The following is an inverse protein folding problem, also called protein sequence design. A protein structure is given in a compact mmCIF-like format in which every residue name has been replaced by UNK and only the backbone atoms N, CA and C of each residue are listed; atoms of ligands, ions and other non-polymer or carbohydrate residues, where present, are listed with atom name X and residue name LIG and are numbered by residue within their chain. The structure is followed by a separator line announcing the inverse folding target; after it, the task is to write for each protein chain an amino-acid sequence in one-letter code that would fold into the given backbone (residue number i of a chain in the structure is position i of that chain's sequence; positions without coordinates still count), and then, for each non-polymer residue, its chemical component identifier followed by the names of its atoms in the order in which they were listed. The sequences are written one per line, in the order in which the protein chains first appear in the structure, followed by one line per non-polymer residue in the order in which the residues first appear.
data_IF_012352880795
#
_entry.id   IF_012352880795
#
_cell.length_a   1.000
_cell.length_b   1.000
_cell.length_c   1.000
_cell.angle_alpha   90.00
_cell.angle_beta   90.00
_cell.angle_gamma   90.00
#
_symmetry.space_group_name_H-M   'P 1'
#
loop_
_entity.id
_entity.type
_entity.pdbx_description
1 polymer ?
#
# COMPACT_ATOMS: atom_id res chain seq x y z
N UNK A 1 -53.65 6.15 -37.21
CA UNK A 1 -52.99 6.98 -35.68
C UNK A 1 -53.87 6.65 -34.97
N UNK A 2 -53.26 6.46 -33.95
CA UNK A 2 -53.00 7.36 -32.78
C UNK A 2 -51.45 7.63 -32.11
N UNK A 3 -50.67 8.68 -32.05
CA UNK A 3 -49.36 9.01 -31.09
C UNK A 3 -49.27 8.93 -30.20
N UNK A 4 -48.41 7.63 -29.61
CA UNK A 4 -48.45 7.51 -28.29
C UNK A 4 -46.53 8.14 -27.90
N UNK A 5 -47.23 9.50 -26.99
CA UNK A 5 -46.16 10.25 -26.09
C UNK A 5 -45.43 9.27 -25.32
N UNK A 6 -44.06 8.91 -25.55
CA UNK A 6 -43.15 8.13 -24.68
C UNK A 6 -42.52 9.21 -23.75
N UNK A 7 -42.86 9.31 -22.44
CA UNK A 7 -41.92 10.17 -21.62
C UNK A 7 -40.75 9.08 -21.15
N UNK A 8 -39.83 10.24 -21.08
CA UNK A 8 -38.53 10.10 -20.92
C UNK A 8 -38.37 9.40 -19.43
N UNK A 9 -37.51 8.22 -19.23
CA UNK A 9 -37.96 7.23 -17.80
C UNK A 9 -36.76 8.03 -16.59
N UNK A 10 -37.37 8.94 -15.67
CA UNK A 10 -36.85 9.38 -15.15
C UNK A 10 -35.58 8.83 -14.30
N UNK A 11 -35.08 7.53 -14.70
CA UNK A 11 -34.15 7.23 -13.86
C UNK A 11 -32.39 7.13 -14.57
N UNK A 12 -32.30 7.70 -15.70
CA UNK A 12 -31.41 8.23 -16.04
C UNK A 12 -31.04 9.48 -16.31
N UNK A 13 -31.73 10.57 -15.33
CA UNK A 13 -31.29 12.02 -15.10
C UNK A 13 -30.21 11.60 -13.77
N UNK A 14 -30.35 10.91 -12.89
CA UNK A 14 -29.85 10.48 -11.37
C UNK A 14 -28.71 10.14 -11.59
N UNK A 15 -28.00 9.01 -12.43
CA UNK A 15 -27.43 8.64 -13.50
C UNK A 15 -26.33 9.59 -13.66
N UNK A 16 -26.57 10.54 -14.67
CA UNK A 16 -25.72 11.55 -14.87
C UNK A 16 -25.44 12.81 -13.94
N UNK A 17 -26.08 12.82 -12.74
CA UNK A 17 -25.35 14.09 -12.08
C UNK A 17 -24.78 13.13 -10.89
N UNK A 18 -24.73 12.30 -10.64
CA UNK A 18 -23.45 10.89 -10.04
C UNK A 18 -22.23 10.99 -10.83
N UNK A 19 -22.48 10.68 -12.24
CA UNK A 19 -20.96 11.16 -13.30
C UNK A 19 -20.44 12.27 -12.94
N UNK A 20 -21.53 13.38 -13.27
CA UNK A 20 -20.75 14.65 -13.34
C UNK A 20 -20.20 14.89 -11.88
N UNK A 21 -20.38 14.59 -10.10
CA UNK A 21 -20.34 14.85 -9.69
C UNK A 21 -18.57 14.23 -9.08
N UNK A 22 -18.46 13.16 -9.67
CA UNK A 22 -17.47 12.27 -9.70
C UNK A 22 -16.58 12.92 -11.00
N UNK A 23 -16.83 13.27 -11.60
CA UNK A 23 -15.60 13.89 -12.63
C UNK A 23 -15.11 15.36 -11.51
N UNK A 24 -16.03 15.73 -11.38
CA UNK A 24 -15.55 16.98 -10.08
C UNK A 24 -15.25 17.47 -9.22
N UNK A 25 -15.37 15.82 -8.20
CA UNK A 25 -14.08 15.45 -7.12
C UNK A 25 -12.87 15.41 -7.70
N UNK A 26 -12.87 14.94 -9.17
CA UNK A 26 -11.19 14.74 -9.77
C UNK A 26 -10.50 15.92 -10.88
N UNK A 27 -11.39 16.80 -10.57
CA UNK A 27 -10.88 18.48 -10.98
C UNK A 27 -10.19 19.33 -10.21
N UNK A 28 -9.78 19.20 -8.86
CA UNK A 28 -8.94 19.61 -7.96
C UNK A 28 -7.78 19.04 -7.65
N UNK A 29 -6.90 20.57 -8.68
CA UNK A 29 -5.56 20.83 -8.76
C UNK A 29 -4.45 21.04 -7.16
N UNK A 30 -3.54 19.88 -7.38
CA UNK A 30 -2.71 19.75 -6.31
C UNK A 30 -1.53 21.86 -6.51
N UNK A 31 -2.29 22.12 -5.40
CA UNK A 31 -1.17 23.21 -5.16
C UNK A 31 0.32 22.55 -5.02
N UNK A 32 1.23 23.28 -5.75
CA UNK A 32 2.81 23.14 -6.00
C UNK A 32 3.72 23.49 -4.91
N UNK A 33 4.88 23.31 -5.06
CA UNK A 33 5.68 22.09 -5.33
C UNK A 33 6.77 22.19 -4.39
N UNK A 34 7.24 20.78 -3.94
CA UNK A 34 8.61 20.41 -3.22
C UNK A 34 9.88 19.47 -4.72
N UNK A 35 10.73 20.72 -4.64
CA UNK A 35 11.85 20.50 -5.53
C UNK A 35 12.14 18.74 -5.96
N UNK A 36 12.57 18.87 -6.96
CA UNK A 36 13.01 18.16 -8.23
C UNK A 36 14.49 17.85 -8.22
N UNK A 37 15.02 16.58 -7.48
CA UNK A 37 16.62 16.87 -8.20
C UNK A 37 16.69 16.01 -8.92
N UNK A 38 17.08 16.84 -10.05
CA UNK A 38 17.25 15.93 -11.50
C UNK A 38 18.87 15.73 -11.40
N UNK A 39 19.08 14.48 -11.10
CA UNK A 39 20.83 14.03 -11.49
C UNK A 39 20.64 13.22 -13.28
N UNK A 40 21.20 14.31 -13.78
CA UNK A 40 21.57 14.12 -14.59
C UNK A 40 23.07 12.79 -14.53
N UNK A 41 22.92 12.72 -15.32
CA UNK A 41 24.33 11.29 -14.99
C UNK A 41 25.00 12.07 -16.53
N UNK A 42 26.62 12.59 -16.18
CA UNK A 42 27.24 12.77 -17.16
C UNK A 42 28.31 11.66 -16.67
N UNK A 43 28.70 10.99 -17.51
CA UNK A 43 30.01 9.97 -17.42
C UNK A 43 30.96 10.29 -18.32
N UNK A 44 31.89 11.36 -17.12
CA UNK A 44 32.85 11.60 -17.78
C UNK A 44 34.48 10.40 -17.59
N UNK A 45 34.56 9.64 -18.72
CA UNK A 45 35.20 9.04 -18.76
C UNK A 45 36.56 8.99 -19.16
N UNK A 46 37.63 9.63 -18.01
CA UNK A 46 38.83 10.06 -17.74
C UNK A 46 39.64 9.66 -17.00
N UNK A 47 40.46 8.30 -17.34
CA UNK A 47 40.98 7.52 -16.30
C UNK A 47 42.40 7.10 -16.44
N UNK A 48 42.40 8.14 -15.29
CA UNK A 48 44.08 8.97 -15.16
C UNK A 48 44.63 8.92 -13.65
N UNK A 49 45.20 7.88 -12.83
CA UNK A 49 46.15 7.83 -12.03
C UNK A 49 45.70 7.77 -10.57
N UNK A 50 45.58 7.12 -9.45
CA UNK A 50 46.78 7.08 -8.37
C UNK A 50 46.99 7.52 -7.33
N UNK A 51 46.25 7.80 -6.19
CA UNK A 51 46.92 8.42 -5.15
C UNK A 51 46.02 8.69 -3.79
N UNK A 52 46.51 7.26 -3.03
CA UNK A 52 46.19 6.96 -1.25
C UNK A 52 46.97 8.58 -0.81
N UNK A 53 46.05 8.99 0.93
CA UNK A 53 46.33 9.50 1.91
C UNK A 53 45.30 9.56 3.09
N UNK A 54 45.04 9.25 4.14
CA UNK A 54 44.42 8.97 5.02
C UNK A 54 43.96 10.98 5.38
N UNK A 55 42.53 11.18 5.97
CA UNK A 55 42.50 11.57 7.29
C UNK A 55 40.81 12.17 7.62
N UNK A 56 40.63 11.65 8.77
CA UNK A 56 39.32 12.31 9.37
C UNK A 56 37.99 11.83 9.28
N UNK A 57 37.29 12.23 10.28
CA UNK A 57 35.89 11.69 10.69
C UNK A 57 34.93 12.55 10.03
N UNK A 58 33.93 12.37 9.55
CA UNK A 58 32.79 12.99 9.39
C UNK A 58 31.42 11.60 9.63
N UNK A 59 30.79 12.04 11.15
CA UNK A 59 29.99 10.93 10.92
C UNK A 59 28.72 11.89 9.92
N UNK A 60 28.68 10.91 9.00
CA UNK A 60 26.99 11.18 8.71
C UNK A 60 26.64 10.19 7.63
N UNK A 61 25.59 9.50 8.29
CA UNK A 61 24.57 8.02 7.86
C UNK A 61 24.39 8.17 5.85
N UNK A 62 25.46 7.36 5.58
CA UNK A 62 25.53 7.35 4.10
C UNK A 62 24.54 5.62 4.22
N UNK A 63 23.08 5.77 4.17
CA UNK A 63 22.23 4.74 3.66
C UNK A 63 22.70 4.14 2.06
N UNK A 64 24.26 3.39 2.24
CA UNK A 64 24.54 2.66 0.55
C UNK A 64 23.35 1.86 0.41
N UNK A 65 22.79 2.42 -0.58
CA UNK A 65 21.83 1.67 -1.62
C UNK A 65 22.57 0.26 -2.20
N UNK A 66 22.66 -1.28 -1.50
CA UNK A 66 22.72 -2.25 -1.70
C UNK A 66 21.61 -2.53 -2.13
N UNK A 67 22.21 -3.36 -3.41
CA UNK A 67 21.11 -4.20 -3.90
C UNK A 67 20.04 -5.14 -3.60
N UNK A 68 19.29 -5.14 -4.34
CA UNK A 68 18.34 -6.58 -4.66
C UNK A 68 18.76 -7.65 -4.20
N UNK A 69 17.51 -7.39 -3.05
CA UNK A 69 16.64 -8.94 -2.83
C UNK A 69 15.70 -8.71 -2.53
N UNK A 70 14.94 -9.43 -3.88
CA UNK A 70 13.43 -9.38 -3.27
C UNK A 70 13.14 -10.49 -2.74
N UNK A 71 14.12 -10.78 -1.57
CA UNK A 71 13.77 -11.74 -0.70
C UNK A 71 13.35 -11.35 0.90
N UNK A 72 14.56 -10.63 1.43
CA UNK A 72 14.46 -9.65 2.37
C UNK A 72 13.53 -9.83 3.08
N UNK A 73 12.69 -8.74 2.81
CA UNK A 73 11.80 -8.10 3.56
C UNK A 73 10.61 -9.18 3.92
N UNK A 74 10.09 -9.99 2.95
CA UNK A 74 8.91 -10.79 3.03
C UNK A 74 9.09 -11.52 4.00
N UNK A 75 10.68 -12.88 3.46
CA UNK A 75 10.98 -13.53 5.69
C UNK A 75 10.74 -12.96 6.77
N UNK A 76 10.95 -11.53 6.70
CA UNK A 76 10.99 -10.80 8.15
C UNK A 76 9.55 -10.39 8.30
N UNK A 77 8.78 -10.09 7.38
CA UNK A 77 7.28 -9.76 7.57
C UNK A 77 6.67 -11.28 8.17
N UNK A 78 7.18 -12.36 7.53
CA UNK A 78 6.56 -13.42 8.60
C UNK A 78 7.25 -14.16 9.81
N UNK A 79 8.12 -13.30 9.96
CA UNK A 79 8.64 -13.64 11.29
C UNK A 79 8.05 -12.80 12.26
N UNK A 80 8.03 -11.76 11.75
CA UNK A 80 7.26 -10.18 12.50
C UNK A 80 5.77 -10.62 12.88
N UNK A 81 5.20 -11.26 11.77
CA UNK A 81 3.58 -11.66 12.36
C UNK A 81 3.52 -13.00 13.65
N UNK A 82 4.67 -13.57 13.94
CA UNK A 82 4.80 -14.36 14.89
C UNK A 82 4.21 -13.65 16.25
N UNK A 83 5.00 -13.01 16.32
CA UNK A 83 5.34 -11.64 17.50
C UNK A 83 3.96 -10.77 17.75
N UNK A 84 3.78 -10.24 16.39
CA UNK A 84 3.08 -8.65 16.50
C UNK A 84 1.95 -8.82 15.80
N UNK A 85 0.60 -8.69 16.64
CA UNK A 85 -0.53 -9.03 16.69
C UNK A 85 -1.28 -8.45 15.21
N UNK A 86 -0.81 -6.85 15.00
CA UNK A 86 -1.08 -6.72 13.60
C UNK A 86 -0.62 -6.70 12.79
N UNK A 87 0.51 -7.66 12.37
CA UNK A 87 1.05 -8.07 11.47
C UNK A 87 0.60 -9.64 11.26
N UNK A 88 -0.04 -10.42 12.67
CA UNK A 88 -0.55 -11.11 12.40
C UNK A 88 -2.17 -11.41 11.59
N UNK A 89 -2.61 -10.53 12.07
CA UNK A 89 -3.95 -9.96 11.52
C UNK A 89 -4.17 -9.41 10.06
N UNK A 90 -3.04 -8.69 9.32
CA UNK A 90 -2.99 -8.27 8.11
C UNK A 90 -2.47 -9.29 7.23
N UNK A 91 -1.69 -10.37 7.94
CA UNK A 91 -1.45 -11.64 6.85
C UNK A 91 -2.89 -12.22 6.34
N UNK A 92 -3.38 -12.24 7.29
CA UNK A 92 -4.49 -13.53 7.72
C UNK A 92 -5.45 -12.41 6.49
N UNK A 93 -6.01 -11.07 6.81
CA UNK A 93 -7.19 -10.72 6.03
C UNK A 93 -6.25 -10.55 4.54
N UNK A 94 -5.32 -10.79 4.22
CA UNK A 94 -4.75 -10.44 2.88
C UNK A 94 -4.94 -11.94 2.51
N UNK A 95 -4.67 -12.99 3.08
CA UNK A 95 -4.41 -14.85 2.62
C UNK A 95 -6.21 -14.64 2.54
N UNK A 96 -6.98 -14.35 2.71
CA UNK A 96 -8.07 -14.54 2.50
C UNK A 96 -8.87 -13.70 1.48
N UNK A 97 -8.66 -12.41 1.39
CA UNK A 97 -8.71 -11.62 0.33
C UNK A 97 -8.23 -12.53 -1.08
N UNK A 98 -6.79 -12.59 -0.82
CA UNK A 98 -6.21 -13.98 -2.34
C UNK A 98 -6.97 -15.12 -2.36
N UNK A 99 -7.40 -15.45 -1.20
CA UNK A 99 -8.22 -16.76 -1.64
C UNK A 99 -9.69 -16.78 -2.11
N UNK A 100 -10.26 -15.46 -1.92
CA UNK A 100 -11.65 -14.58 -1.95
C UNK A 100 -11.55 -14.42 -4.03
N UNK A 101 -10.49 -13.54 -4.28
CA UNK A 101 -10.15 -13.72 -5.84
C UNK A 101 -10.29 -14.98 -6.60
N UNK A 102 -9.47 -15.67 -5.66
CA UNK A 102 -9.69 -17.47 -6.63
C UNK A 102 -10.94 -18.31 -6.85
N UNK A 103 -11.54 -17.99 -6.09
CA UNK A 103 -13.21 -18.36 -6.13
C UNK A 103 -14.25 -17.91 -7.01
N UNK A 104 -14.12 -15.60 -6.86
CA UNK A 104 -15.30 -15.06 -7.12
C UNK A 104 -14.40 -14.27 -8.18
N UNK A 105 -15.61 -13.63 -9.36
CA UNK A 105 -15.14 -12.73 -9.97
C UNK A 105 -15.14 -11.52 -9.95
N UNK A 106 -15.72 -11.02 -8.48
CA UNK A 106 -15.22 -10.05 -8.17
C UNK A 106 -15.35 -9.60 -6.82
N UNK A 107 -14.36 -8.84 -6.05
CA UNK A 107 -14.66 -8.79 -5.08
C UNK A 107 -13.95 -6.85 -4.27
N UNK A 108 -14.66 -7.01 -3.85
CA UNK A 108 -14.53 -5.76 -2.88
C UNK A 108 -14.57 -5.69 -1.52
N UNK A 109 -13.24 -5.91 -1.17
CA UNK A 109 -13.26 -6.55 0.64
C UNK A 109 -12.65 -4.95 1.47
N UNK A 110 -13.77 -4.40 2.20
CA UNK A 110 -13.41 -3.88 3.09
C UNK A 110 -13.29 -3.95 4.71
N UNK A 111 -12.41 -4.15 5.26
CA UNK A 111 -12.98 -4.78 6.49
C UNK A 111 -12.10 -4.04 7.57
N UNK A 112 -12.50 -3.98 8.70
CA UNK A 112 -12.06 -3.36 10.19
C UNK A 112 -12.44 -4.10 11.35
N UNK A 113 -10.94 -4.32 11.56
CA UNK A 113 -10.39 -5.49 12.91
C UNK A 113 -9.72 -4.74 13.94
N UNK A 114 -9.74 -5.33 15.31
CA UNK A 114 -9.29 -5.28 16.46
C UNK A 114 -8.25 -6.35 15.96
N UNK A 115 -6.95 -5.47 16.25
CA UNK A 115 -5.54 -6.75 16.57
C UNK A 115 -5.93 -7.01 18.41
N UNK A 116 -5.43 -8.46 18.86
CA UNK A 116 -5.53 -8.77 19.69
C UNK A 116 -4.22 -8.32 20.82
N UNK A 117 -4.03 -7.43 20.98
CA UNK A 117 -2.85 -6.47 21.73
C UNK A 117 -2.13 -6.93 23.14
N UNK A 118 -3.46 -7.87 23.77
CA UNK A 118 -3.45 -8.35 24.91
C UNK A 118 -2.12 -8.46 25.73
N UNK A 119 -0.77 -9.32 25.05
CA UNK A 119 0.27 -10.35 25.29
C UNK A 119 1.10 -9.19 24.72
N UNK A 120 1.00 -7.92 23.86
CA UNK A 120 2.25 -7.70 23.11
C UNK A 120 1.98 -6.02 23.12
N UNK A 121 2.70 -5.32 23.80
CA UNK A 121 3.23 -4.27 23.87
C UNK A 121 3.00 -3.58 22.86
N UNK A 122 2.99 -2.39 21.62
CA UNK A 122 2.49 -2.50 20.63
C UNK A 122 2.69 -0.41 20.79
N UNK A 123 4.02 0.46 19.85
CA UNK A 123 4.59 1.82 19.15
C UNK A 123 3.70 1.73 18.08
N UNK A 124 3.20 2.84 17.82
CA UNK A 124 3.21 3.47 16.16
C UNK A 124 4.22 3.11 15.34
N UNK A 125 5.77 3.43 16.20
CA UNK A 125 6.38 3.16 15.47
C UNK A 125 6.81 1.68 15.29
N UNK A 126 6.39 0.51 15.57
CA UNK A 126 6.51 -1.11 16.11
C UNK A 126 5.19 -1.38 14.85
N UNK A 127 4.03 -0.61 14.91
CA UNK A 127 3.08 -0.90 13.67
C UNK A 127 3.58 -0.08 12.54
N UNK A 128 4.18 0.84 12.08
CA UNK A 128 5.01 1.41 11.01
C UNK A 128 6.05 0.47 10.65
N UNK A 129 6.64 0.01 10.90
CA UNK A 129 7.42 -1.58 10.75
C UNK A 129 6.48 -1.87 9.97
N UNK A 130 5.51 -2.93 10.83
CA UNK A 130 4.72 -3.63 10.40
C UNK A 130 4.36 -3.25 8.66
N UNK A 131 3.56 -1.85 8.19
CA UNK A 131 2.98 -1.72 7.03
C UNK A 131 4.24 -2.12 6.09
N UNK A 132 5.39 -0.97 6.33
CA UNK A 132 6.74 -1.76 5.56
C UNK A 132 7.06 -2.45 5.29
N UNK A 133 7.07 -3.54 5.90
CA UNK A 133 7.71 -5.15 5.23
C UNK A 133 6.02 -5.91 5.29
N UNK A 134 5.17 -5.23 5.34
CA UNK A 134 3.67 -5.84 4.40
C UNK A 134 3.31 -5.07 3.08
N UNK A 135 4.04 -4.02 3.05
CA UNK A 135 4.27 -3.76 1.62
C UNK A 135 4.85 -4.72 0.46
N UNK A 136 6.64 -4.99 1.11
CA UNK A 136 7.45 -5.77 0.31
C UNK A 136 6.51 -7.24 0.24
N UNK A 137 6.39 -7.57 1.27
CA UNK A 137 5.64 -8.95 1.67
C UNK A 137 4.45 -9.26 0.62
N UNK A 138 3.31 -8.20 0.10
CA UNK A 138 2.40 -7.77 -0.84
C UNK A 138 2.75 -7.83 -2.32
N UNK A 139 3.45 -7.18 -2.56
CA UNK A 139 4.72 -6.77 -3.88
C UNK A 139 5.39 -8.17 -3.82
N UNK A 140 5.48 -8.87 -3.72
CA UNK A 140 6.42 -10.66 -3.37
C UNK A 140 5.63 -11.49 -3.83
N UNK A 141 4.20 -11.69 -3.28
CA UNK A 141 3.15 -12.56 -3.14
C UNK A 141 2.07 -11.70 -4.81
N UNK A 142 2.17 -10.77 -5.22
CA UNK A 142 1.69 -10.49 -6.27
C UNK A 142 2.81 -11.01 -7.58
N UNK A 143 3.79 -10.70 -7.27
CA UNK A 143 4.93 -11.23 -8.20
C UNK A 143 4.77 -13.28 -8.51
N UNK A 144 4.41 -13.22 -7.19
CA UNK A 144 4.78 -14.69 -7.31
C UNK A 144 3.24 -15.17 -8.54
N UNK A 145 2.20 -14.46 -8.28
CA UNK A 145 1.13 -14.83 -8.86
C UNK A 145 0.75 -14.24 -10.24
N UNK A 146 2.09 -13.72 -10.94
CA UNK A 146 2.04 -12.83 -12.02
C UNK A 146 0.84 -11.97 -12.14
N UNK A 147 0.56 -11.18 -11.13
CA UNK A 147 -0.63 -9.99 -10.75
C UNK A 147 -0.02 -8.69 -10.77
N UNK A 148 -0.88 -7.59 -10.76
CA UNK A 148 -0.45 -6.23 -10.88
C UNK A 148 -0.93 -5.93 -9.57
N UNK A 149 -1.10 -4.86 -9.60
CA UNK A 149 -1.75 -3.83 -8.54
C UNK A 149 -0.79 -2.57 -8.12
N UNK A 150 -1.88 -1.57 -7.17
CA UNK A 150 -1.14 -0.77 -6.42
C UNK A 150 -1.45 -1.09 -4.89
N UNK A 151 -0.45 -0.65 -3.98
CA UNK A 151 -0.77 -1.01 -2.34
C UNK A 151 -0.28 0.53 -2.01
N UNK A 152 -0.86 0.99 -1.18
CA UNK A 152 -0.55 2.16 0.34
C UNK A 152 -1.06 1.32 1.59
N UNK A 153 -0.24 2.08 2.52
CA UNK A 153 -0.48 1.55 4.26
C UNK A 153 -0.10 3.32 4.48
N UNK A 154 -1.08 3.12 5.50
CA UNK A 154 -1.06 4.63 6.88
C UNK A 154 -1.24 4.08 8.15
N UNK A 155 -0.99 4.49 8.84
CA UNK A 155 -0.36 4.33 9.96
C UNK A 155 -1.22 5.76 11.18
N UNK A 156 -1.66 5.59 11.79
CA UNK A 156 -2.45 6.64 12.30
C UNK A 156 -2.65 6.71 14.05
N UNK A 157 -2.25 7.34 14.93
CA UNK A 157 -1.98 7.19 15.92
C UNK A 157 -2.66 8.00 17.22
N UNK A 158 -2.69 7.52 18.41
CA UNK A 158 -3.23 8.89 19.03
C UNK A 158 -2.99 8.46 20.56
N UNK A 159 -2.97 8.49 21.74
CA UNK A 159 -1.76 8.34 22.62
C UNK A 159 -1.88 6.66 23.38
N UNK A 160 -3.00 6.45 23.12
CA UNK A 160 -3.24 4.71 24.14
C UNK A 160 -4.01 3.97 22.94
N UNK A 161 -4.05 4.22 21.57
CA UNK A 161 -4.68 3.62 20.37
C UNK A 161 -3.70 4.08 19.08
N UNK A 162 -4.41 3.33 18.21
CA UNK A 162 -4.16 3.74 16.92
C UNK A 162 -4.82 2.48 16.03
N UNK A 163 -4.63 2.70 14.16
CA UNK A 163 -4.76 1.96 13.54
C UNK A 163 -4.04 1.77 12.69
N UNK A 164 -3.38 0.69 11.78
CA UNK A 164 -3.54 0.83 9.97
C UNK A 164 -4.30 0.52 9.52
N UNK A 165 -4.62 1.10 8.17
CA UNK A 165 -5.22 1.00 7.06
C UNK A 165 -4.16 0.70 6.07
N UNK A 166 -4.92 -0.65 5.41
CA UNK A 166 -3.55 -1.03 4.23
C UNK A 166 -4.69 -0.90 3.36
N UNK A 167 -4.69 -0.44 1.89
CA UNK A 167 -5.29 -0.75 0.76
C UNK A 167 -4.48 -1.47 -0.51
N UNK A 168 -5.01 -2.15 -1.20
CA UNK A 168 -4.69 -2.53 -2.29
C UNK A 168 -5.95 -2.62 -3.68
N UNK A 169 -5.21 -2.31 -4.73
CA UNK A 169 -6.02 -2.62 -5.73
C UNK A 169 -5.12 -3.41 -6.31
N UNK A 170 -5.78 -4.48 -7.13
CA UNK A 170 -5.22 -6.14 -7.95
C UNK A 170 -5.90 -6.13 -8.92
N UNK A 171 -4.76 -6.45 -10.06
CA UNK A 171 -4.86 -6.75 -10.98
C UNK A 171 -4.72 -8.40 -11.07
N UNK A 172 -5.65 -9.35 -11.16
CA UNK A 172 -5.68 -10.60 -11.73
C UNK A 172 -5.61 -10.87 -12.81
N UNK A 173 -4.52 -10.60 -13.98
CA UNK A 173 -4.85 -11.24 -14.68
C UNK A 173 -5.00 -13.11 -15.20
N UNK A 174 -6.64 -12.92 -15.59
CA UNK A 174 -6.80 -14.19 -16.04
C UNK A 174 -6.33 -14.38 -17.80
N UNK A 175 -5.90 -15.90 -17.57
CA UNK A 175 -5.19 -16.67 -18.55
C UNK A 175 -6.11 -16.30 -20.29
N UNK A 176 -7.59 -15.60 -20.16
CA UNK A 176 -8.32 -15.26 -21.64
C UNK A 176 -8.31 -14.23 -21.48
N UNK A 177 -7.43 -13.28 -20.90
CA UNK A 177 -6.77 -11.68 -21.36
C UNK A 177 -8.39 -10.88 -21.04
N UNK A 178 -8.91 -11.08 -20.35
CA UNK A 178 -9.61 -10.12 -18.83
C UNK A 178 -8.95 -10.04 -17.60
N UNK A 179 -8.22 -8.58 -17.35
CA UNK A 179 -8.06 -8.33 -16.43
C UNK A 179 -9.05 -8.38 -14.86
N UNK A 180 -9.27 -8.88 -14.41
CA UNK A 180 -10.18 -8.87 -12.86
C UNK A 180 -9.49 -7.34 -12.00
N UNK A 181 -10.05 -6.08 -11.86
CA UNK A 181 -9.45 -5.35 -10.97
C UNK A 181 -10.32 -5.78 -9.87
N UNK A 182 -9.41 -5.66 -8.48
CA UNK A 182 -10.48 -5.96 -7.63
C UNK A 182 -9.75 -5.18 -6.48
N UNK A 183 -10.33 -5.16 -5.20
CA UNK A 183 -10.07 -3.90 -4.34
C UNK A 183 -10.09 -4.68 -2.52
N UNK A 184 -9.30 -4.43 -2.21
CA UNK A 184 -8.94 -4.73 -0.69
C UNK A 184 -8.57 -3.49 0.16
N UNK A 185 -9.47 -3.35 1.25
CA UNK A 185 -9.09 -2.16 2.05
C UNK A 185 -9.01 -3.18 4.16
N UNK A 186 -7.84 -3.14 4.73
CA UNK A 186 -8.00 -3.40 5.66
C UNK A 186 -7.91 -2.12 6.74
N UNK A 187 -8.53 -2.16 7.72
CA UNK A 187 -7.98 -1.25 8.85
C UNK A 187 -8.02 -1.74 10.24
N UNK A 188 -7.28 -2.13 10.66
CA UNK A 188 -6.20 -2.66 12.03
C UNK A 188 -5.88 -1.80 12.98
N UNK A 189 -7.22 -2.05 13.95
CA UNK A 189 -7.06 -0.94 15.39
C UNK A 189 -6.11 -2.00 16.65
N UNK A 190 -5.32 -1.06 17.23
CA UNK A 190 -4.68 -1.75 18.22
C UNK A 190 -4.31 -0.37 19.28
N UNK A 191 -4.09 -0.87 20.80
CA UNK A 191 -4.07 -0.31 21.64
C UNK A 191 -2.36 -0.18 21.26
N UNK A 192 -2.08 1.28 22.28
CA UNK A 192 -0.81 1.55 22.04
C UNK A 192 -0.61 1.55 23.52
N UNK A 193 1.14 1.18 23.85
CA UNK A 193 1.64 1.10 25.42
C UNK A 193 2.35 2.33 25.59
N UNK A 194 2.43 3.45 24.57
CA UNK A 194 2.76 4.83 24.50
C UNK A 194 2.97 5.49 26.07
N UNK A 195 3.67 5.56 26.68
CA UNK A 195 2.96 6.46 27.80
C UNK A 195 2.64 8.32 27.21
N UNK A 196 1.86 8.88 27.29
CA UNK A 196 1.61 10.09 27.38
C UNK A 196 3.20 10.95 27.93
N UNK A 197 3.83 11.62 27.41
CA UNK A 197 4.97 12.35 27.07
C UNK A 197 4.30 13.73 27.96
#
# INVERSE_FOLDING_TARGET
MPAGSMLPSSRHALFYLVILFIALLWSREPATPITRHIGKKKCNKNKGIMGCTSTKEKRSGGFRGGDESGGAGAGEFSSLAKENPVAATLKEEWSDFVRSLSVSAFSEARREVWANTASSPLTHRSVDKVGKLFLVYVRNDLTLREWGGNFDYTVVGLANQGFLRATATVDAGGGTGQSKEAVWEVKVHYHSTTKPQ
#
